data_IF_820554857918
#
_entry.id   IF_820554857918
#
_cell.length_a   1.000
_cell.length_b   1.000
_cell.length_c   1.000
_cell.angle_alpha   90.00
_cell.angle_beta   90.00
_cell.angle_gamma   90.00
#
_symmetry.space_group_name_H-M   'P 1'
#
loop_
_entity.id
_entity.type
_entity.pdbx_description
1 polymer ?
#
# COMPACT_ATOMS: atom_id res chain seq x y z
N UNK A 1 -17.16 11.20 -23.67
CA UNK A 1 -17.25 10.82 -22.18
C UNK A 1 -17.69 9.57 -21.72
N UNK A 2 -16.66 8.88 -21.58
CA UNK A 2 -16.31 7.55 -20.24
C UNK A 2 -16.50 7.68 -19.20
N UNK A 3 -17.93 8.04 -18.43
CA UNK A 3 -17.49 8.42 -16.85
C UNK A 3 -18.04 7.53 -16.07
N UNK A 4 -18.56 5.73 -16.36
CA UNK A 4 -18.83 5.03 -15.59
C UNK A 4 -18.69 3.63 -16.17
N UNK A 5 -17.45 3.64 -15.94
CA UNK A 5 -16.78 2.01 -16.57
C UNK A 5 -17.42 1.49 -14.87
N UNK A 6 -17.66 0.24 -14.62
CA UNK A 6 -18.00 -0.55 -13.65
C UNK A 6 -16.50 -0.56 -12.78
N UNK A 7 -16.35 -0.14 -11.70
CA UNK A 7 -14.95 -0.41 -11.11
C UNK A 7 -14.04 -1.65 -10.97
N UNK A 8 -14.96 -2.59 -11.02
CA UNK A 8 -14.27 -3.99 -11.22
C UNK A 8 -13.78 -4.59 -12.65
N UNK A 9 -13.90 -3.59 -13.81
CA UNK A 9 -13.27 -3.56 -15.04
C UNK A 9 -11.62 -3.33 -14.85
N UNK A 10 -11.44 -1.83 -13.67
CA UNK A 10 -10.03 -1.54 -13.14
C UNK A 10 -9.63 -2.30 -12.35
N UNK A 11 -9.91 -2.58 -11.58
CA UNK A 11 -9.77 -3.13 -10.32
C UNK A 11 -10.59 -4.75 -9.56
N UNK A 12 -9.76 -5.74 -9.43
CA UNK A 12 -10.18 -7.00 -9.66
C UNK A 12 -11.00 -6.78 -8.07
N UNK A 13 -12.56 -7.51 -7.63
CA UNK A 13 -13.25 -7.27 -6.70
C UNK A 13 -13.29 -8.26 -6.13
N UNK A 14 -13.51 -8.79 -5.00
CA UNK A 14 -14.37 -10.22 -4.60
C UNK A 14 -13.28 -11.32 -4.77
N UNK A 15 -13.67 -12.74 -4.53
CA UNK A 15 -12.91 -13.80 -4.40
C UNK A 15 -11.38 -13.77 -5.53
N UNK A 16 -11.91 -12.92 -7.24
CA UNK A 16 -10.76 -13.11 -7.70
C UNK A 16 -9.19 -12.33 -7.41
N UNK A 17 -9.58 -11.73 -6.14
CA UNK A 17 -8.33 -10.89 -5.08
C UNK A 17 -7.36 -12.21 -5.00
N UNK A 18 -7.74 -13.56 -4.24
CA UNK A 18 -7.04 -14.41 -4.09
C UNK A 18 -7.06 -15.19 -4.57
N UNK A 19 -6.68 -15.37 -5.91
CA UNK A 19 -5.95 -16.08 -6.90
C UNK A 19 -5.00 -15.51 -7.21
N UNK A 20 -3.52 -16.18 -7.36
CA UNK A 20 -2.23 -16.03 -8.18
C UNK A 20 -2.73 -16.06 -9.85
N UNK A 21 -1.93 -14.82 -10.16
CA UNK A 21 -1.99 -14.94 -12.29
C UNK A 21 -0.55 -14.16 -11.95
N UNK A 22 0.73 -14.96 -12.45
CA UNK A 22 1.62 -14.00 -12.50
C UNK A 22 1.66 -13.59 -14.28
N UNK A 23 2.07 -12.17 -14.26
CA UNK A 23 2.27 -11.58 -15.51
C UNK A 23 3.30 -10.59 -15.42
N UNK A 24 3.66 -10.23 -16.56
CA UNK A 24 4.49 -9.52 -16.46
C UNK A 24 5.95 -9.58 -16.44
N UNK A 25 6.22 -11.24 -16.31
CA UNK A 25 7.56 -11.78 -15.92
C UNK A 25 8.60 -10.85 -16.21
N UNK A 26 8.59 -10.51 -17.87
CA UNK A 26 10.00 -9.59 -18.35
C UNK A 26 10.14 -8.73 -17.47
N UNK A 27 9.33 -8.22 -16.95
CA UNK A 27 8.96 -6.42 -16.55
C UNK A 27 9.99 -7.00 -15.52
N UNK A 28 9.21 -7.37 -14.27
CA UNK A 28 9.88 -7.79 -13.35
C UNK A 28 11.27 -8.27 -12.78
N UNK A 29 11.17 -8.98 -13.96
CA UNK A 29 12.72 -9.23 -14.01
C UNK A 29 13.75 -8.80 -14.65
N UNK A 30 13.94 -7.30 -15.14
CA UNK A 30 14.04 -6.38 -15.74
C UNK A 30 14.30 -5.87 -13.90
N UNK A 31 13.33 -5.47 -13.78
CA UNK A 31 13.35 -4.55 -12.74
C UNK A 31 14.32 -4.58 -11.15
N UNK A 32 15.20 -4.09 -10.86
CA UNK A 32 15.70 -3.96 -9.97
C UNK A 32 15.20 -2.90 -8.53
N UNK A 33 13.97 -2.27 -8.72
CA UNK A 33 13.43 -1.76 -7.57
C UNK A 33 11.78 -1.74 -8.41
N UNK A 34 10.80 -2.57 -7.84
CA UNK A 34 9.23 -2.75 -8.27
C UNK A 34 8.46 -2.16 -7.69
N UNK A 35 7.91 -1.21 -8.03
CA UNK A 35 7.03 0.00 -7.13
C UNK A 35 5.61 -0.19 -7.34
N UNK A 36 4.55 -0.66 -6.29
CA UNK A 36 2.82 -0.98 -6.80
C UNK A 36 1.91 -1.54 -5.41
N UNK A 37 0.69 -1.62 -5.40
CA UNK A 37 -0.03 -1.82 -4.65
C UNK A 37 0.13 -3.72 -4.41
N UNK A 38 0.23 -3.87 -3.05
CA UNK A 38 1.07 -5.48 -1.83
C UNK A 38 -0.13 -6.21 -2.63
N UNK A 39 -1.17 -6.26 -3.09
CA UNK A 39 -2.19 -6.71 -3.97
C UNK A 39 -1.92 -7.52 -5.06
N UNK A 40 -1.80 -6.54 -5.96
CA UNK A 40 -1.21 -6.52 -7.22
C UNK A 40 0.09 -6.97 -7.32
N UNK A 41 1.34 -6.54 -6.67
CA UNK A 41 2.55 -7.50 -6.64
C UNK A 41 2.25 -8.80 -6.34
N UNK A 42 1.93 -9.16 -5.00
CA UNK A 42 1.43 -10.45 -4.46
C UNK A 42 0.67 -11.28 -5.54
N UNK A 43 -0.47 -11.00 -6.68
CA UNK A 43 -1.03 -11.65 -7.74
C UNK A 43 -0.37 -11.82 -8.89
N UNK A 44 0.62 -10.88 -9.30
CA UNK A 44 1.35 -11.22 -10.58
C UNK A 44 2.52 -10.90 -10.69
N UNK A 45 3.77 -11.16 -9.29
CA UNK A 45 5.08 -11.24 -9.80
C UNK A 45 5.20 -12.81 -9.75
N UNK A 46 6.21 -12.88 -10.14
CA UNK A 46 6.20 -14.25 -10.42
C UNK A 46 6.85 -14.92 -8.84
N UNK A 47 6.92 -16.32 -9.02
CA UNK A 47 7.11 -17.07 -7.53
C UNK A 47 8.15 -16.87 -7.05
N UNK A 48 9.26 -16.52 -7.84
CA UNK A 48 10.71 -16.20 -7.49
C UNK A 48 11.15 -15.06 -8.01
N UNK A 49 11.54 -14.28 -7.43
CA UNK A 49 12.28 -12.78 -7.87
C UNK A 49 13.54 -12.29 -6.89
N UNK A 50 14.98 -12.79 -6.80
CA UNK A 50 15.80 -12.89 -6.00
C UNK A 50 16.71 -11.77 -6.38
N UNK A 51 16.73 -10.68 -4.99
CA UNK A 51 17.27 -10.02 -5.16
C UNK A 51 17.16 -8.13 -5.10
N UNK A 52 15.25 -8.40 -5.44
CA UNK A 52 14.77 -7.03 -5.92
C UNK A 52 14.56 -6.43 -4.49
N UNK A 53 14.82 -4.69 -4.40
CA UNK A 53 13.65 -3.75 -3.47
C UNK A 53 11.92 -4.11 -4.43
N UNK A 54 11.14 -4.44 -3.22
CA UNK A 54 9.70 -4.18 -3.33
C UNK A 54 9.43 -2.76 -2.38
N UNK A 55 8.76 -1.90 -3.13
CA UNK A 55 8.03 -0.92 -2.46
C UNK A 55 6.42 -0.73 -2.47
N UNK A 56 5.98 -1.00 -1.50
CA UNK A 56 4.14 -1.35 -1.49
C UNK A 56 3.82 -0.53 -0.55
N UNK A 57 2.35 -0.89 -0.61
CA UNK A 57 1.15 -0.24 0.92
C UNK A 57 0.64 -1.82 1.60
N UNK A 58 -0.10 -1.48 2.48
CA UNK A 58 -1.13 -2.39 3.23
C UNK A 58 -0.54 -3.54 3.31
N UNK A 59 0.41 -4.06 3.56
CA UNK A 59 1.32 -5.49 3.79
C UNK A 59 0.92 -6.21 4.93
N UNK A 60 0.40 -7.61 5.00
CA UNK A 60 0.05 -8.49 5.87
C UNK A 60 1.60 -9.04 6.46
N UNK A 61 1.39 -9.93 7.55
CA UNK A 61 2.72 -10.76 8.00
C UNK A 61 2.77 -11.88 7.00
N UNK A 62 1.81 -12.37 6.20
CA UNK A 62 1.28 -13.77 5.03
C UNK A 62 1.95 -13.17 4.09
N UNK A 63 1.98 -11.27 3.25
CA UNK A 63 2.64 -11.02 2.28
C UNK A 63 4.11 -10.79 2.64
N UNK A 64 4.32 -10.32 3.78
CA UNK A 64 5.62 -10.56 4.11
C UNK A 64 6.37 -11.97 4.03
N UNK A 65 6.05 -12.74 4.63
CA UNK A 65 6.28 -14.27 4.81
C UNK A 65 6.58 -14.45 2.47
N UNK A 66 5.31 -14.17 1.80
CA UNK A 66 5.65 -14.19 0.62
C UNK A 66 6.84 -13.98 -0.19
N UNK A 67 6.92 -12.62 0.11
CA UNK A 67 8.24 -11.71 -0.21
C UNK A 67 9.00 -12.34 0.16
N UNK A 68 9.84 -12.82 1.55
CA UNK A 68 10.80 -13.05 1.67
C UNK A 68 10.79 -14.83 1.23
N UNK A 69 10.11 -15.26 0.70
CA UNK A 69 10.18 -16.94 -0.09
C UNK A 69 10.45 -16.78 -1.31
N UNK A 70 10.14 -15.73 -2.00
CA UNK A 70 10.15 -15.32 -3.47
C UNK A 70 11.75 -14.64 -3.43
N UNK A 71 12.36 -14.43 -2.23
CA UNK A 71 13.76 -13.85 -2.54
C UNK A 71 14.19 -12.56 -2.77
N UNK A 72 13.02 -11.43 -1.74
CA UNK A 72 12.96 -10.33 -2.12
C UNK A 72 14.20 -9.79 -1.03
N UNK A 73 14.80 -9.03 -1.44
CA UNK A 73 16.16 -8.59 -1.01
C UNK A 73 15.38 -7.51 0.38
N UNK A 74 14.73 -6.55 0.22
CA UNK A 74 13.88 -5.52 0.62
C UNK A 74 12.55 -5.25 0.52
N UNK A 75 12.21 -5.27 1.64
CA UNK A 75 10.36 -4.82 1.37
C UNK A 75 10.33 -3.53 1.99
N UNK A 76 9.88 -2.41 1.42
CA UNK A 76 9.71 -0.94 1.98
C UNK A 76 8.48 -0.57 1.74
N UNK A 77 7.44 -0.38 3.00
CA UNK A 77 6.45 0.08 3.18
C UNK A 77 6.13 1.63 3.40
N UNK A 78 4.73 2.22 2.42
CA UNK A 78 5.23 3.91 2.42
C UNK A 78 4.41 4.20 3.62
N UNK A 79 3.81 3.28 4.55
CA UNK A 79 3.03 3.25 5.45
C UNK A 79 3.91 2.57 6.60
N UNK A 80 3.80 3.41 8.05
CA UNK A 80 4.55 2.93 8.92
C UNK A 80 3.80 1.15 9.35
N UNK A 81 4.83 0.49 10.02
CA UNK A 81 4.13 -1.20 9.95
C UNK A 81 3.41 -0.85 11.99
N UNK A 82 1.88 -1.24 11.87
CA UNK A 82 1.28 -1.22 13.35
C UNK A 82 1.27 -2.44 13.48
N UNK A 83 1.47 -3.47 14.70
CA UNK A 83 1.58 -4.64 15.22
C UNK A 83 1.43 -5.59 13.70
N UNK A 84 2.86 -5.41 13.30
CA UNK A 84 3.09 -6.19 11.93
C UNK A 84 2.85 -6.25 10.42
N UNK A 85 1.90 -5.06 10.59
CA UNK A 85 0.87 -4.47 9.30
C UNK A 85 0.87 -3.40 9.09
N UNK A 86 1.10 -2.59 7.55
CA UNK A 86 1.24 -1.99 6.96
C UNK A 86 -0.17 -1.10 7.12
N UNK A 87 -0.99 0.03 7.24
CA UNK A 87 -2.11 0.55 6.65
C UNK A 87 -2.04 1.22 5.96
N UNK A 88 -2.95 1.50 4.82
CA UNK A 88 -3.43 2.10 3.77
C UNK A 88 -3.86 3.60 4.21
N UNK A 89 -3.29 5.07 3.42
CA UNK A 89 -3.65 6.20 4.23
C UNK A 89 -4.78 6.68 4.39
N UNK A 90 -6.30 5.99 3.84
CA UNK A 90 -7.04 6.47 4.53
C UNK A 90 -7.33 5.83 6.44
N UNK A 91 -6.68 4.68 6.26
CA UNK A 91 -6.75 4.20 7.64
C UNK A 91 -5.74 5.14 8.67
N UNK A 92 -4.84 5.56 7.91
CA UNK A 92 -4.01 6.48 8.91
C UNK A 92 -4.50 7.84 8.86
N UNK A 93 -4.98 8.31 7.97
CA UNK A 93 -6.02 9.70 8.13
C UNK A 93 -7.00 9.73 8.88
N UNK A 94 -7.80 8.56 9.13
CA UNK A 94 -8.92 8.11 10.12
C UNK A 94 -8.81 8.13 11.91
N UNK A 95 -7.11 7.79 11.74
CA UNK A 95 -6.72 7.76 12.84
C UNK A 95 -6.55 8.92 13.54
N UNK A 96 -5.32 9.95 12.75
CA UNK A 96 -5.15 11.06 13.09
C UNK A 96 -6.40 12.12 13.31
N UNK A 97 -7.31 11.93 12.56
CA UNK A 97 -8.96 12.52 12.37
C UNK A 97 -9.56 12.28 14.19
N UNK A 98 -9.54 11.09 14.26
CA UNK A 98 -9.73 10.77 16.01
C UNK A 98 -8.82 10.78 16.83
N UNK A 99 -7.49 11.34 16.65
CA UNK A 99 -6.77 11.33 17.48
C UNK A 99 -6.68 12.71 18.21
N UNK A 100 -6.99 13.82 16.98
CA UNK A 100 -7.10 15.04 17.14
C UNK A 100 -8.47 15.37 17.94
N UNK A 101 -9.18 14.43 18.27
CA UNK A 101 -10.96 14.67 18.63
C UNK A 101 -11.46 15.47 17.45
N UNK A 102 -11.47 15.47 16.07
CA UNK A 102 -12.00 16.02 15.22
C UNK A 102 -13.73 15.25 15.17
N UNK A 103 -14.80 16.32 15.36
CA UNK A 103 -16.31 16.18 15.52
C UNK A 103 -16.70 15.92 13.84
N UNK A 104 -16.54 16.84 13.48
CA UNK A 104 -17.02 17.38 12.41
C UNK A 104 -16.77 16.55 11.13
N UNK A 105 -17.23 16.04 10.27
CA UNK A 105 -17.37 15.53 9.03
C UNK A 105 -16.43 15.80 7.94
N UNK A 106 -15.51 15.47 7.71
CA UNK A 106 -14.10 16.05 6.33
C UNK A 106 -15.27 15.79 4.98
N UNK A 107 -15.08 16.95 5.03
CA UNK A 107 -15.55 17.32 3.20
C UNK A 107 -14.81 18.04 2.54
N UNK A 108 -13.93 17.00 1.36
CA UNK A 108 -12.88 17.58 0.40
C UNK A 108 -13.33 18.03 -0.27
N UNK A 109 -15.05 18.69 -1.13
CA UNK A 109 -15.27 19.47 -1.61
C UNK A 109 -14.68 20.44 -0.90
N UNK A 110 -15.22 21.02 0.16
CA UNK A 110 -15.11 22.03 0.80
C UNK A 110 -14.22 22.27 2.06
N UNK A 111 -12.90 21.80 1.89
CA UNK A 111 -11.65 21.66 3.42
C UNK A 111 -11.87 22.75 4.14
N UNK A 112 -11.98 24.10 3.90
CA UNK A 112 -11.44 24.91 4.85
C UNK A 112 -10.40 24.88 5.21
N UNK A 113 -10.24 24.86 6.46
CA UNK A 113 -8.39 24.02 7.42
C UNK A 113 -8.20 23.06 7.42
N UNK A 114 -8.86 22.01 6.71
CA UNK A 114 -8.31 20.46 7.18
C UNK A 114 -7.34 20.03 6.55
N UNK A 115 -7.13 20.25 5.38
CA UNK A 115 -5.70 19.95 4.67
C UNK A 115 -4.59 20.79 5.92
N UNK A 116 -4.53 21.76 6.07
CA UNK A 116 -3.02 22.83 7.01
C UNK A 116 -3.59 22.11 8.66
N UNK A 117 -4.62 21.42 8.72
CA UNK A 117 -4.69 20.81 10.67
C UNK A 117 -4.05 19.03 10.35
N UNK A 118 -4.57 18.55 9.17
CA UNK A 118 -3.92 17.44 8.50
C UNK A 118 -2.22 17.48 8.21
N UNK A 119 -1.76 18.43 7.49
CA UNK A 119 -0.40 18.33 7.37
C UNK A 119 0.44 18.42 8.86
N UNK A 120 -0.12 19.59 9.48
CA UNK A 120 0.17 19.67 11.48
C UNK A 120 0.34 18.53 11.65
N UNK A 121 -0.54 17.94 11.41
CA UNK A 121 -0.69 16.64 12.30
C UNK A 121 0.68 15.46 11.77
N UNK A 122 0.28 15.21 10.38
CA UNK A 122 1.24 14.73 9.96
C UNK A 122 2.84 15.04 10.43
N UNK A 123 3.30 16.35 9.96
CA UNK A 123 4.37 16.28 10.43
C UNK A 123 4.76 16.63 11.92
N UNK A 124 3.90 16.18 12.60
CA UNK A 124 3.83 15.94 14.57
C UNK A 124 3.84 14.39 14.92
N UNK A 125 3.60 13.46 13.91
CA UNK A 125 3.54 11.82 13.66
C UNK A 125 4.94 11.83 12.61
N UNK A 126 5.78 11.16 13.61
CA UNK A 126 6.98 10.49 12.37
C UNK A 126 6.92 9.51 11.87
N UNK A 127 6.24 9.88 11.15
CA UNK A 127 5.98 8.73 9.50
C UNK A 127 7.27 8.23 8.88
N UNK A 128 7.65 7.19 9.22
CA UNK A 128 9.05 6.85 8.56
C UNK A 128 8.51 5.83 7.31
N UNK A 129 8.95 5.53 6.45
CA UNK A 129 8.76 4.41 6.06
C UNK A 129 9.69 3.48 6.45
N UNK A 130 8.99 1.93 6.26
CA UNK A 130 9.77 0.95 7.38
C UNK A 130 10.31 0.27 5.98
N UNK A 131 12.05 -0.26 6.23
CA UNK A 131 12.48 -0.77 5.49
C UNK A 131 12.68 -2.51 5.91
N UNK A 132 12.61 -3.58 5.67
CA UNK A 132 12.86 -4.43 6.03
C UNK A 132 13.74 -5.23 5.48
N UNK A 133 15.06 -6.06 5.83
CA UNK A 133 15.54 -6.87 5.10
C UNK A 133 15.76 -8.53 5.03
N UNK A 134 15.68 -9.45 4.29
CA UNK A 134 15.67 -10.13 4.40
C UNK A 134 16.55 -11.32 3.97
#
# INVERSE_FOLDING_TARGET
>A
MMSRAPFSWIYPTGEKQNQRDPRFEREFNWATVVAGDCHYLWRHMPEKLPGRVIVTNTTTPSDQEFFKKAGIKYLITTTPVLDGRSFGTNMMEAALVAALGRKLAVDYANPGSYFNEMEAAIKAVPFRPQVQEF
#
